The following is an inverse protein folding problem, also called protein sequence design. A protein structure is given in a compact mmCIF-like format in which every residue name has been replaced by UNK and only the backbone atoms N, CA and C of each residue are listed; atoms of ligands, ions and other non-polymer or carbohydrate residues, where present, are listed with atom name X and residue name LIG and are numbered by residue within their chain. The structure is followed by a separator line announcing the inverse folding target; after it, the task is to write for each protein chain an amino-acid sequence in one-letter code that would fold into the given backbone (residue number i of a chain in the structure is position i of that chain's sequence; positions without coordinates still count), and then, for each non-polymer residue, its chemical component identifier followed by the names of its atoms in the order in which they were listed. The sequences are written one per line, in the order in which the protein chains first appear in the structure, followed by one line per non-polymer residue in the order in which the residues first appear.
data_IF_707173840599
#
_entry.id   IF_707173840599
#
_cell.length_a   1.000
_cell.length_b   1.000
_cell.length_c   1.000
_cell.angle_alpha   90.00
_cell.angle_beta   90.00
_cell.angle_gamma   90.00
#
_symmetry.space_group_name_H-M   'P 1'
#
loop_
_entity.id
_entity.type
_entity.pdbx_description
1 polymer ?
#
# COMPACT_ATOMS: atom_id res chain seq x y z
N UNK A 1 25.26 0.26 -11.87
CA UNK A 1 25.05 -0.79 -12.35
C UNK A 1 26.25 -1.75 -12.40
N UNK A 2 26.46 -3.20 -12.12
CA UNK A 2 27.26 -3.85 -12.33
C UNK A 2 27.25 -4.96 -13.59
N UNK A 3 28.09 -4.85 -14.17
CA UNK A 3 28.37 -6.04 -15.60
C UNK A 3 29.26 -7.24 -15.26
N UNK A 4 28.21 -8.12 -15.67
CA UNK A 4 28.91 -9.68 -15.37
C UNK A 4 28.07 -10.53 -15.38
N UNK A 5 28.89 -12.02 -14.98
CA UNK A 5 27.74 -13.36 -15.30
C UNK A 5 27.73 -13.46 -13.77
N UNK A 6 26.04 -13.41 -13.21
CA UNK A 6 25.74 -14.05 -12.32
C UNK A 6 25.10 -14.95 -12.14
N UNK A 7 26.15 -15.91 -11.07
CA UNK A 7 25.82 -17.19 -10.70
C UNK A 7 24.96 -17.70 -9.94
N UNK A 8 23.68 -18.20 -9.83
CA UNK A 8 22.65 -18.56 -8.82
C UNK A 8 23.26 -20.12 -8.02
N UNK A 9 22.57 -20.39 -7.09
CA UNK A 9 22.98 -22.04 -6.58
C UNK A 9 21.63 -21.36 -5.34
N UNK A 10 20.74 -22.74 -5.31
CA UNK A 10 19.45 -22.68 -4.03
C UNK A 10 18.68 -21.42 -3.68
N UNK A 11 18.83 -20.98 -4.89
CA UNK A 11 17.91 -19.46 -4.79
C UNK A 11 18.44 -18.39 -4.36
N UNK A 12 19.78 -18.18 -3.90
CA UNK A 12 20.59 -17.36 -3.55
C UNK A 12 21.57 -16.83 -4.83
N UNK A 13 22.46 -15.90 -4.75
CA UNK A 13 23.24 -15.26 -5.53
C UNK A 13 24.87 -15.77 -4.94
N UNK A 14 25.60 -17.21 -5.25
CA UNK A 14 26.18 -17.83 -5.36
C UNK A 14 27.65 -16.66 -5.59
N UNK A 15 27.83 -16.25 -6.98
CA UNK A 15 28.86 -15.07 -7.08
C UNK A 15 28.42 -14.74 -8.23
N UNK A 16 29.33 -13.14 -8.82
CA UNK A 16 29.58 -12.35 -9.80
C UNK A 16 30.44 -12.33 -10.24
N UNK A 17 30.69 -12.96 -11.91
CA UNK A 17 32.24 -12.68 -12.00
C UNK A 17 32.30 -11.64 -13.05
N UNK A 18 32.77 -10.83 -12.84
CA UNK A 18 33.12 -9.59 -12.91
C UNK A 18 33.23 -8.80 -14.81
N UNK A 19 32.77 -8.15 -15.25
CA UNK A 19 33.12 -7.95 -17.26
C UNK A 19 33.35 -6.50 -16.79
N UNK A 20 33.92 -6.25 -17.77
CA UNK A 20 33.80 -5.04 -18.86
C UNK A 20 32.81 -4.60 -19.42
N UNK A 21 32.37 -3.43 -19.56
CA UNK A 21 31.06 -3.16 -19.71
C UNK A 21 30.95 -3.64 -21.60
N UNK A 22 29.76 -4.28 -21.61
CA UNK A 22 29.54 -4.26 -22.66
C UNK A 22 28.25 -4.85 -23.41
N UNK A 23 27.54 -4.86 -24.38
CA UNK A 23 25.78 -5.23 -24.94
C UNK A 23 25.54 -6.20 -23.95
N UNK A 24 24.32 -6.00 -23.09
CA UNK A 24 24.17 -7.43 -22.28
C UNK A 24 22.36 -7.36 -22.78
N UNK A 25 21.96 -8.62 -22.98
CA UNK A 25 20.82 -8.54 -23.37
C UNK A 25 19.72 -8.83 -22.05
N UNK A 26 20.22 -9.05 -20.70
CA UNK A 26 19.77 -8.80 -20.00
C UNK A 26 19.93 -8.34 -18.78
N UNK A 27 18.63 -7.76 -17.89
CA UNK A 27 19.24 -6.88 -16.47
C UNK A 27 18.54 -7.57 -15.66
N UNK A 28 19.79 -7.87 -14.43
CA UNK A 28 18.96 -8.82 -13.25
C UNK A 28 19.04 -7.48 -11.76
N UNK A 29 17.87 -7.18 -11.29
CA UNK A 29 16.85 -6.19 -10.32
C UNK A 29 16.90 -7.08 -9.33
N UNK A 30 16.81 -6.44 -8.30
CA UNK A 30 15.74 -7.27 -7.18
C UNK A 30 14.64 -7.17 -7.09
N UNK A 31 13.86 -8.47 -6.61
CA UNK A 31 12.37 -8.13 -6.84
C UNK A 31 11.52 -7.46 -6.27
N UNK A 32 10.64 -6.61 -6.51
CA UNK A 32 9.80 -5.55 -6.78
C UNK A 32 9.23 -5.83 -5.49
N UNK A 33 8.47 -4.99 -4.41
CA UNK A 33 7.93 -4.99 -3.43
C UNK A 33 6.23 -4.00 -3.78
N UNK A 34 5.28 -4.77 -3.65
CA UNK A 34 4.13 -3.86 -3.65
C UNK A 34 3.17 -4.31 -2.14
N UNK A 35 3.66 -2.79 -1.29
CA UNK A 35 2.69 -2.48 -0.11
C UNK A 35 1.46 -2.06 0.25
N UNK A 36 1.24 -1.92 -1.32
CA UNK A 36 -0.65 -1.85 -1.42
C UNK A 36 -1.27 -2.20 -2.89
N UNK A 37 -2.02 -3.13 -2.59
CA UNK A 37 -2.63 -3.65 -3.29
C UNK A 37 -4.02 -4.34 -2.82
N UNK A 38 -5.14 -4.30 -3.82
CA UNK A 38 -6.04 -4.74 -3.22
C UNK A 38 -6.60 -6.76 -4.36
N UNK A 39 -5.66 -6.75 -4.64
CA UNK A 39 -5.94 -7.75 -5.51
C UNK A 39 -5.31 -7.74 -7.33
N UNK A 40 -5.19 -8.83 -7.46
CA UNK A 40 -4.68 -9.01 -9.13
C UNK A 40 -5.33 -10.11 -9.64
N UNK A 41 -5.93 -9.79 -11.31
CA UNK A 41 -6.29 -11.02 -12.09
C UNK A 41 -6.96 -12.12 -11.55
N UNK A 42 -8.30 -10.91 -10.98
CA UNK A 42 -9.27 -12.20 -10.46
C UNK A 42 -9.39 -12.88 -9.23
N UNK A 43 -8.01 -12.39 -8.58
CA UNK A 43 -8.25 -12.69 -7.26
C UNK A 43 -7.97 -11.41 -5.99
N UNK A 44 -8.56 -11.63 -5.02
CA UNK A 44 -8.95 -10.89 -4.42
C UNK A 44 -7.86 -10.80 -2.89
N UNK A 45 -7.74 -9.62 -2.21
CA UNK A 45 -6.80 -9.92 -0.86
C UNK A 45 -7.62 -9.83 -0.08
N UNK A 46 -8.93 -10.13 -0.27
CA UNK A 46 -9.99 -9.68 0.77
C UNK A 46 -10.54 -11.16 1.05
N UNK A 47 -10.31 -12.16 -0.23
CA UNK A 47 -10.68 -13.66 0.16
C UNK A 47 -10.01 -14.08 1.43
N UNK A 48 -11.20 -15.13 1.90
CA UNK A 48 -10.27 -15.93 2.71
C UNK A 48 -10.51 -17.48 2.81
N UNK A 49 -10.19 -17.80 1.41
CA UNK A 49 -10.09 -18.93 0.82
C UNK A 49 -8.58 -19.19 0.46
N UNK A 50 -8.42 -20.52 1.24
CA UNK A 50 -6.38 -20.44 0.97
C UNK A 50 -6.13 -20.49 0.28
N UNK A 51 -6.79 -21.14 -0.97
CA UNK A 51 -6.38 -21.96 -2.06
C UNK A 51 -6.40 -20.73 -3.17
N UNK A 52 -7.24 -19.44 -2.81
CA UNK A 52 -7.60 -17.98 -3.69
C UNK A 52 -6.02 -17.41 -3.10
N UNK A 53 -6.11 -17.51 -2.08
CA UNK A 53 -4.27 -16.46 -1.62
C UNK A 53 -3.50 -17.17 -1.95
N UNK A 54 -3.18 -18.41 -2.13
CA UNK A 54 -2.26 -18.81 -2.88
C UNK A 54 -1.63 -18.57 -4.49
N UNK A 55 -3.57 -18.79 -5.27
CA UNK A 55 -3.12 -18.23 -6.46
C UNK A 55 -2.69 -16.97 -6.85
N UNK A 56 -3.28 -16.38 -5.72
CA UNK A 56 -2.59 -14.58 -5.56
C UNK A 56 -1.23 -14.78 -5.62
N UNK A 57 -0.70 -15.18 -4.75
CA UNK A 57 1.06 -15.35 -4.18
C UNK A 57 1.14 -15.45 -5.38
N UNK A 58 0.58 -16.62 -6.40
CA UNK A 58 1.30 -17.13 -7.53
C UNK A 58 1.42 -15.99 -8.70
N UNK A 59 0.41 -15.22 -8.92
CA UNK A 59 0.17 -14.58 -10.01
C UNK A 59 1.83 -12.83 -9.86
N UNK A 60 2.03 -13.01 -8.74
CA UNK A 60 2.49 -11.73 -8.75
C UNK A 60 3.96 -11.60 -9.33
N UNK A 61 4.52 -12.75 -9.19
CA UNK A 61 5.86 -13.08 -10.01
C UNK A 61 6.10 -12.89 -11.19
N UNK A 62 5.25 -13.25 -11.69
CA UNK A 62 5.07 -13.03 -13.07
C UNK A 62 5.20 -11.76 -13.45
N UNK A 63 5.13 -10.51 -13.14
CA UNK A 63 4.97 -9.15 -13.06
C UNK A 63 6.21 -8.77 -12.07
N UNK A 64 6.84 -9.33 -11.93
CA UNK A 64 8.52 -9.24 -11.03
C UNK A 64 8.13 -8.79 -10.03
N UNK A 65 6.81 -8.96 -9.34
CA UNK A 65 6.70 -8.66 -7.74
C UNK A 65 6.85 -9.96 -6.90
N UNK A 66 7.89 -9.87 -5.89
CA UNK A 66 8.29 -11.23 -5.11
C UNK A 66 8.12 -11.09 -3.63
N UNK A 67 7.45 -10.09 -3.00
CA UNK A 67 6.67 -9.50 -1.56
C UNK A 67 5.77 -8.68 -1.82
N UNK A 68 4.74 -8.86 -0.75
CA UNK A 68 3.89 -7.93 -0.95
C UNK A 68 3.25 -7.76 -0.05
N UNK A 69 2.22 -6.87 0.59
CA UNK A 69 1.18 -6.65 1.95
C UNK A 69 -0.05 -6.68 0.86
N UNK A 70 -0.81 -7.51 1.31
CA UNK A 70 -2.42 -7.39 1.21
C UNK A 70 -2.82 -5.87 1.54
N UNK A 71 -3.13 -5.54 0.90
CA UNK A 71 -4.76 -4.88 1.28
C UNK A 71 -5.57 -4.62 1.41
N UNK A 72 -6.46 -4.55 3.34
CA UNK A 72 -7.83 -5.06 3.19
C UNK A 72 -8.21 -3.48 3.30
N UNK A 73 -9.58 -3.20 2.36
CA UNK A 73 -10.59 -2.21 2.60
C UNK A 73 -10.78 -1.87 3.86
N UNK A 74 -11.29 -1.03 4.57
CA UNK A 74 -12.26 -0.60 5.55
C UNK A 74 -13.34 -1.16 5.74
N UNK A 75 -13.38 -2.35 7.11
CA UNK A 75 -14.53 -2.77 7.43
C UNK A 75 -14.29 -2.40 8.99
N UNK A 76 -15.40 -3.74 9.65
CA UNK A 76 -15.22 -3.64 11.37
C UNK A 76 -13.88 -4.73 11.22
N UNK A 77 -13.52 -4.99 12.84
CA UNK A 77 -12.19 -5.47 13.41
C UNK A 77 -12.36 -6.73 13.37
N UNK A 78 -13.52 -7.35 13.52
CA UNK A 78 -14.14 -8.51 13.00
C UNK A 78 -13.85 -9.59 11.92
N UNK A 79 -14.50 -8.18 10.82
CA UNK A 79 -13.56 -8.98 9.50
C UNK A 79 -12.25 -8.57 9.63
N UNK A 80 -11.65 -8.14 9.95
CA UNK A 80 -9.98 -7.95 9.87
C UNK A 80 -9.78 -9.49 10.72
N UNK A 81 -9.87 -9.53 11.95
CA UNK A 81 -9.90 -11.17 12.35
C UNK A 81 -9.96 -12.05 11.27
N UNK A 82 -10.96 -12.45 10.84
CA UNK A 82 -11.65 -13.13 9.54
C UNK A 82 -10.32 -13.48 8.80
N UNK A 83 -9.96 -12.22 7.96
CA UNK A 83 -9.36 -11.55 7.11
C UNK A 83 -7.83 -12.38 7.59
N UNK A 84 -7.17 -11.83 8.36
CA UNK A 84 -5.49 -11.55 8.95
C UNK A 84 -5.49 -13.22 9.35
N UNK A 85 -6.30 -14.01 9.63
CA UNK A 85 -6.89 -15.62 10.38
C UNK A 85 -6.74 -16.46 9.07
N UNK A 86 -7.02 -16.10 8.11
CA UNK A 86 -6.97 -16.70 6.88
C UNK A 86 -5.41 -16.48 6.13
N UNK A 87 -4.93 -15.15 6.43
CA UNK A 87 -3.60 -14.85 5.96
C UNK A 87 -2.72 -15.70 7.06
N UNK A 88 -2.47 -15.89 8.18
CA UNK A 88 -2.01 -16.81 8.74
C UNK A 88 -1.78 -18.00 8.62
N UNK A 89 -3.63 -19.01 8.42
CA UNK A 89 -3.25 -20.44 7.62
C UNK A 89 -2.87 -20.26 6.26
N UNK A 90 -2.98 -19.57 5.61
CA UNK A 90 -2.14 -19.43 4.33
C UNK A 90 -1.13 -19.43 4.38
N UNK A 91 -0.64 -18.93 4.82
CA UNK A 91 1.46 -18.54 4.35
C UNK A 91 2.07 -19.44 5.68
N UNK A 92 1.19 -20.14 6.58
CA UNK A 92 2.39 -20.52 7.73
C UNK A 92 3.08 -21.90 7.07
N UNK A 93 4.24 -21.83 7.08
CA UNK A 93 4.93 -22.74 6.40
C UNK A 93 5.39 -22.60 4.86
N UNK A 94 5.84 -23.34 4.45
CA UNK A 94 6.51 -23.33 2.56
C UNK A 94 5.37 -23.63 1.70
N UNK A 95 5.35 -22.20 1.35
CA UNK A 95 4.16 -22.03 0.00
C UNK A 95 5.01 -21.24 -1.52
N UNK A 96 4.24 -21.52 -2.68
CA UNK A 96 5.03 -21.03 -3.88
C UNK A 96 4.32 -19.53 -4.07
N UNK A 97 5.26 -18.88 -5.04
CA UNK A 97 4.85 -17.41 -5.23
C UNK A 97 5.93 -16.22 -4.64
N UNK A 98 4.92 -14.84 -4.28
CA UNK A 98 5.11 -14.17 -3.79
C UNK A 98 5.13 -13.73 -2.25
N UNK A 99 6.11 -13.47 -1.46
CA UNK A 99 6.59 -13.46 0.23
C UNK A 99 5.18 -12.74 0.20
N UNK A 100 4.90 -12.99 1.38
CA UNK A 100 3.74 -12.54 2.44
C UNK A 100 4.02 -11.41 3.44
N UNK A 101 4.26 -10.67 3.67
CA UNK A 101 5.08 -9.56 4.57
C UNK A 101 4.05 -9.26 5.77
N UNK A 102 2.84 -9.19 5.67
CA UNK A 102 2.05 -9.14 6.66
C UNK A 102 0.97 -8.23 6.00
N UNK A 103 -0.19 -7.72 6.39
CA UNK A 103 -1.70 -6.96 5.79
C UNK A 103 -1.31 -5.36 5.93
N UNK A 104 -1.64 -5.03 4.78
CA UNK A 104 -1.99 -3.46 5.06
C UNK A 104 -2.92 -2.98 5.21
N UNK A 105 -3.82 -2.50 6.13
CA UNK A 105 -5.10 -2.34 6.65
C UNK A 105 -5.58 -0.86 6.04
N UNK A 106 -6.15 -0.42 5.11
CA UNK A 106 -6.52 0.24 4.59
C UNK A 106 -7.90 1.11 5.23
N UNK A 107 -7.80 1.68 6.47
CA UNK A 107 -9.08 1.79 7.36
C UNK A 107 -9.19 1.41 8.46
N UNK A 108 -9.88 1.37 9.35
CA UNK A 108 -11.48 1.64 9.31
C UNK A 108 -11.52 3.23 9.56
N UNK A 109 -10.63 3.46 10.02
CA UNK A 109 -10.46 4.74 10.84
C UNK A 109 -10.08 5.95 9.74
N UNK A 110 -11.00 6.14 8.68
CA UNK A 110 -10.88 7.10 7.82
C UNK A 110 -11.87 8.27 7.70
N UNK A 111 -11.41 9.69 7.10
CA UNK A 111 -12.76 10.65 6.94
C UNK A 111 -13.48 10.27 6.29
N UNK A 112 -14.72 10.70 6.45
CA UNK A 112 -15.94 9.69 5.80
C UNK A 112 -16.50 10.63 4.21
N UNK A 113 -15.99 11.88 4.24
CA UNK A 113 -15.82 12.76 2.62
C UNK A 113 -14.78 12.27 1.99
N UNK A 114 -13.79 11.82 2.25
CA UNK A 114 -12.84 11.55 1.84
C UNK A 114 -12.80 9.91 1.66
N UNK A 115 -13.49 8.86 1.65
CA UNK A 115 -13.72 7.55 1.87
C UNK A 115 -13.20 7.24 0.26
N UNK A 116 -13.31 7.86 -0.83
CA UNK A 116 -12.92 6.98 -2.19
C UNK A 116 -13.99 6.44 -2.24
N UNK A 117 -13.73 4.74 -2.74
CA UNK A 117 -14.86 4.34 -3.76
C UNK A 117 -15.27 3.57 -2.29
N UNK A 118 -14.65 3.42 -0.37
CA UNK A 118 -14.77 2.88 0.11
C UNK A 118 -16.71 3.05 0.94
N UNK A 119 -17.41 1.76 0.96
CA UNK A 119 -18.33 2.13 1.66
C UNK A 119 -18.41 3.07 2.94
N UNK A 120 -19.47 4.05 3.02
CA UNK A 120 -19.35 4.77 4.38
C UNK A 120 -19.58 4.10 5.67
N UNK A 121 -20.40 3.02 5.77
CA UNK A 121 -21.47 1.94 6.59
C UNK A 121 -19.60 0.96 7.33
N UNK A 122 -18.63 0.59 6.23
CA UNK A 122 -17.54 0.29 6.57
C UNK A 122 -16.52 1.30 7.63
N UNK A 123 -16.59 2.50 7.85
CA UNK A 123 -15.61 3.47 8.35
C UNK A 123 -16.58 3.58 9.95
N UNK A 124 -15.29 3.87 10.73
CA UNK A 124 -15.69 3.23 12.09
C UNK A 124 -15.04 4.26 13.06
N UNK A 125 -15.72 4.79 14.21
CA UNK A 125 -15.01 6.11 15.00
C UNK A 125 -14.13 4.95 15.91
N UNK A 126 -12.85 5.67 16.30
CA UNK A 126 -11.94 5.41 17.32
C UNK A 126 -12.24 5.06 18.71
N UNK A 127 -11.95 3.61 18.88
CA UNK A 127 -12.68 3.39 20.38
C UNK A 127 -11.01 2.72 20.82
N UNK A 128 -10.17 3.32 21.66
CA UNK A 128 -9.17 3.09 21.95
C UNK A 128 -8.79 2.00 22.72
N UNK A 129 -10.09 1.27 23.37
CA UNK A 129 -9.54 -0.07 24.10
C UNK A 129 -9.90 -1.03 22.91
N UNK A 130 -11.10 -1.17 22.33
CA UNK A 130 -11.09 -1.95 21.49
C UNK A 130 -9.72 -2.06 20.21
N UNK A 131 -9.07 -0.99 19.59
CA UNK A 131 -8.24 -0.92 18.95
C UNK A 131 -6.74 -1.42 19.82
N UNK A 132 -6.60 -1.30 20.88
CA UNK A 132 -5.84 -1.96 21.63
C UNK A 132 -6.12 -3.78 22.02
N UNK A 133 -7.55 -3.99 22.30
CA UNK A 133 -7.44 -5.35 22.32
C UNK A 133 -7.29 -6.36 21.08
N UNK A 134 -7.50 -5.24 19.38
CA UNK A 134 -7.27 -5.78 18.41
C UNK A 134 -5.65 -5.70 18.53
N UNK A 135 -4.93 -4.82 18.47
CA UNK A 135 -3.29 -5.12 18.55
C UNK A 135 -2.70 -5.92 19.44
N UNK A 136 -3.43 -6.48 20.66
CA UNK A 136 -2.57 -6.90 21.32
C UNK A 136 -2.42 -8.84 20.73
N UNK A 137 -3.64 -8.90 20.28
CA UNK A 137 -3.29 -10.45 19.20
C UNK A 137 -2.89 -10.38 17.84
N UNK A 138 -3.26 -8.85 16.82
CA UNK A 138 -2.86 -9.40 16.14
C UNK A 138 -1.46 -8.20 15.02
N UNK A 139 -1.07 -7.81 15.79
CA UNK A 139 0.01 -6.79 15.55
C UNK A 139 0.93 -6.99 14.61
N UNK A 140 1.36 -8.07 14.92
CA UNK A 140 2.95 -8.93 14.39
C UNK A 140 1.97 -9.46 12.65
N UNK A 141 0.72 -9.54 12.40
CA UNK A 141 0.61 -9.75 10.79
C UNK A 141 0.09 -8.50 10.36
N UNK A 142 -0.22 -7.26 10.91
CA UNK A 142 -0.08 -6.33 10.87
C UNK A 142 0.86 -5.36 10.37
N UNK A 143 1.41 -4.81 8.80
CA UNK A 143 2.44 -4.23 8.37
C UNK A 143 2.53 -2.93 8.46
N UNK A 144 1.05 -2.53 7.91
CA UNK A 144 0.65 -0.84 7.59
C UNK A 144 -0.67 -0.80 8.08
N UNK A 145 -0.98 0.31 8.67
CA UNK A 145 -2.39 0.71 9.03
C UNK A 145 -2.26 2.22 8.29
N UNK A 146 -3.58 2.62 7.37
CA UNK A 146 -4.17 3.42 7.17
C UNK A 146 -4.76 4.48 7.55
N UNK A 147 -4.61 5.67 7.99
CA UNK A 147 -5.45 6.42 9.38
C UNK A 147 -5.71 7.80 8.55
N UNK A 148 -6.59 8.23 8.78
CA UNK A 148 -6.89 9.72 8.83
C UNK A 148 -6.60 10.40 10.01
N UNK A 149 -5.92 11.11 10.01
CA UNK A 149 -5.32 11.52 11.02
C UNK A 149 -5.97 13.57 11.32
N UNK A 150 -7.10 13.76 10.99
CA UNK A 150 -8.64 14.63 11.16
C UNK A 150 -9.81 13.82 11.95
N UNK A 151 -9.63 12.52 11.99
CA UNK A 151 -10.83 12.02 12.66
C UNK A 151 -10.73 11.90 14.46
N UNK A 152 -11.79 11.85 14.84
CA UNK A 152 -11.80 11.96 16.36
C UNK A 152 -10.69 11.04 17.40
N UNK A 153 -9.89 11.02 18.39
CA UNK A 153 -8.86 10.03 18.76
C UNK A 153 -7.94 9.62 17.86
N UNK A 154 -7.76 10.62 16.67
CA UNK A 154 -6.63 9.94 15.73
C UNK A 154 -5.43 10.22 15.75
N UNK A 155 -4.59 10.74 16.86
CA UNK A 155 -3.47 10.99 17.44
C UNK A 155 -3.11 10.05 18.61
N UNK A 156 -3.80 9.77 19.50
CA UNK A 156 -4.22 8.70 20.08
C UNK A 156 -3.72 7.09 19.67
N UNK A 157 -4.84 7.16 18.96
CA UNK A 157 -4.87 5.73 17.83
C UNK A 157 -3.40 5.43 16.93
N UNK A 158 -2.66 6.10 16.43
CA UNK A 158 -1.17 6.14 15.50
C UNK A 158 -0.40 6.67 16.63
N UNK A 159 -0.41 6.91 18.11
CA UNK A 159 0.64 6.65 19.39
C UNK A 159 0.48 5.16 19.68
N UNK A 160 -0.68 4.75 19.95
CA UNK A 160 -0.80 3.20 20.48
C UNK A 160 -0.56 2.07 18.97
N UNK A 161 -0.64 2.74 17.51
CA UNK A 161 -0.51 1.73 16.42
C UNK A 161 1.03 1.80 16.48
N UNK A 162 1.89 2.81 16.67
CA UNK A 162 3.24 2.95 16.44
C UNK A 162 4.33 2.38 17.96
N UNK A 163 3.04 2.13 19.38
CA UNK A 163 3.89 1.34 20.36
C UNK A 163 3.78 -0.04 19.98
N UNK A 164 2.62 -0.66 19.18
CA UNK A 164 2.84 -2.12 18.56
C UNK A 164 3.41 -2.27 17.57
N UNK A 165 4.24 -1.23 17.15
CA UNK A 165 5.56 -1.54 16.19
C UNK A 165 4.56 -1.83 14.58
N UNK A 166 3.34 -1.11 14.55
CA UNK A 166 2.78 -0.96 13.52
C UNK A 166 3.07 0.01 12.60
N UNK A 167 3.30 0.56 11.12
CA UNK A 167 3.57 1.61 10.38
C UNK A 167 2.74 1.92 9.97
N UNK A 168 2.69 3.46 10.32
CA UNK A 168 1.59 4.13 9.83
C UNK A 168 1.54 4.91 9.08
N UNK A 169 0.49 4.80 7.98
CA UNK A 169 0.17 5.93 6.91
C UNK A 169 -0.89 6.70 7.14
N UNK A 170 -1.02 7.66 6.23
CA UNK A 170 -1.97 8.88 6.68
C UNK A 170 -2.76 8.68 4.65
N UNK A 171 -3.59 8.77 5.24
CA UNK A 171 -4.97 9.09 3.72
C UNK A 171 -6.10 9.06 4.19
N UNK A 172 -6.51 9.38 2.74
CA UNK A 172 -8.38 9.70 3.00
C UNK A 172 -8.65 10.49 4.28
N UNK A 173 -7.95 11.37 3.63
CA UNK A 173 -8.49 12.69 5.40
C UNK A 173 -8.40 14.08 4.66
N UNK A 174 -8.80 14.83 5.40
CA UNK A 174 -9.17 16.57 4.83
C UNK A 174 -8.28 17.30 6.28
N UNK A 175 -6.81 16.73 6.57
CA UNK A 175 -5.96 17.03 7.93
C UNK A 175 -5.54 18.48 6.74
N UNK A 176 -5.13 19.42 7.81
CA UNK A 176 -4.60 20.35 7.26
C UNK A 176 -3.10 19.90 7.77
N UNK A 177 -2.09 21.40 7.33
CA UNK A 177 -0.89 21.39 7.84
C UNK A 177 -0.80 20.91 9.59
N UNK A 178 -1.21 21.47 10.09
CA UNK A 178 -1.37 21.18 11.65
C UNK A 178 -1.30 19.60 12.38
N UNK A 179 -2.61 19.04 11.65
CA UNK A 179 -3.05 17.67 12.09
C UNK A 179 -1.99 16.80 11.53
N UNK A 180 -1.49 17.12 10.28
CA UNK A 180 -0.46 16.09 9.43
C UNK A 180 0.88 16.24 10.41
N UNK A 181 1.22 17.10 10.82
CA UNK A 181 2.74 17.37 11.60
C UNK A 181 2.07 16.60 12.78
N UNK A 182 1.02 17.28 13.93
CA UNK A 182 1.36 16.15 15.09
C UNK A 182 1.03 14.77 14.74
N UNK A 183 0.39 14.26 13.45
CA UNK A 183 0.41 13.14 13.36
C UNK A 183 1.60 12.21 13.45
N UNK A 184 2.72 13.07 12.46
CA UNK A 184 3.98 12.49 12.10
C UNK A 184 4.95 12.79 13.40
N UNK A 185 4.62 13.69 14.49
CA UNK A 185 4.90 14.03 15.93
C UNK A 185 4.59 12.35 16.91
N UNK A 186 3.27 11.86 16.32
CA UNK A 186 3.29 10.60 16.79
C UNK A 186 3.33 8.91 16.28
N UNK A 187 4.01 9.32 15.74
CA UNK A 187 4.66 8.18 14.86
C UNK A 187 4.70 8.08 13.27
N UNK A 188 3.69 8.41 13.24
CA UNK A 188 3.28 7.93 11.06
C UNK A 188 4.76 8.53 10.58
N UNK A 189 4.75 7.47 9.64
CA UNK A 189 5.99 7.83 8.68
C UNK A 189 5.62 7.46 7.30
N UNK A 190 4.89 7.38 6.80
CA UNK A 190 4.02 7.00 5.44
C UNK A 190 2.91 8.11 5.22
N UNK A 191 2.73 7.98 3.95
CA UNK A 191 1.49 8.52 3.20
C UNK A 191 1.01 7.30 2.02
N UNK A 192 -0.30 7.43 2.56
CA UNK A 192 -0.97 6.20 1.13
C UNK A 192 -1.74 7.07 0.20
N UNK A 193 -1.42 6.91 -0.97
CA UNK A 193 -1.63 6.78 -2.57
C UNK A 193 -1.37 8.23 -2.80
N UNK A 194 -0.31 9.33 -2.74
CA UNK A 194 -0.08 10.72 -2.11
C UNK A 194 -0.97 11.54 -3.61
N UNK A 195 -1.85 12.43 -3.07
CA UNK A 195 -2.60 13.65 -4.05
C UNK A 195 -3.84 12.65 -4.15
N UNK A 196 -4.28 10.93 -4.02
CA UNK A 196 -5.77 10.64 -3.65
C UNK A 196 -6.53 10.56 -2.30
N UNK A 197 -7.57 11.45 -2.86
CA UNK A 197 -8.57 11.33 -1.57
C UNK A 197 -7.66 12.27 -0.38
N UNK A 198 -6.53 13.24 -0.86
CA UNK A 198 -6.62 14.09 0.25
C UNK A 198 -7.06 15.44 -0.51
N UNK A 199 -6.45 16.85 0.83
CA UNK A 199 -7.14 18.19 -0.02
C UNK A 199 -6.32 18.66 -0.77
N UNK A 200 -6.20 19.59 -1.80
CA UNK A 200 -5.82 20.01 -2.89
C UNK A 200 -4.65 20.77 -2.27
N UNK A 201 -3.24 21.04 -2.99
CA UNK A 201 -2.57 22.24 -2.76
C UNK A 201 -3.09 23.55 -2.85
N UNK A 202 -2.84 24.59 -2.18
CA UNK A 202 -3.73 26.25 -2.28
C UNK A 202 -2.28 26.96 -1.89
N UNK A 203 -1.72 28.55 -2.30
CA UNK A 203 -1.00 29.21 -2.04
C UNK A 203 -1.24 30.00 -0.67
N UNK A 204 -2.62 30.00 -0.42
CA UNK A 204 -3.22 30.67 0.41
C UNK A 204 -3.26 30.04 1.95
N UNK A 205 -3.37 28.54 1.74
CA UNK A 205 -3.22 27.82 3.43
C UNK A 205 -2.72 26.79 2.88
N UNK A 206 -1.41 26.67 4.19
CA UNK A 206 -0.61 25.27 3.88
C UNK A 206 -1.87 24.35 4.35
N UNK A 207 -1.36 23.14 3.62
CA UNK A 207 -2.49 21.91 3.68
C UNK A 207 -1.49 20.28 4.27
N UNK A 208 -2.13 19.35 3.85
CA UNK A 208 -1.53 18.29 4.31
C UNK A 208 -0.60 17.89 3.46
N UNK A 209 -0.39 18.29 2.31
CA UNK A 209 0.67 18.40 1.28
C UNK A 209 1.74 19.20 1.34
N UNK A 210 1.79 20.44 1.88
CA UNK A 210 2.82 20.81 2.21
C UNK A 210 2.99 20.63 3.34
N UNK A 211 2.93 19.74 4.54
CA UNK A 211 3.46 18.97 5.43
C UNK A 211 4.16 18.07 5.30
N UNK A 212 3.68 17.18 4.37
CA UNK A 212 4.44 16.03 3.32
C UNK A 212 5.83 16.47 2.68
N UNK A 213 5.71 17.15 2.15
CA UNK A 213 6.82 17.63 1.71
C UNK A 213 7.83 18.15 2.02
N UNK A 214 7.41 19.21 3.28
CA UNK A 214 8.44 19.27 4.35
C UNK A 214 8.88 18.21 5.24
N UNK A 215 8.52 17.29 5.40
CA UNK A 215 8.81 16.34 5.96
C UNK A 215 10.10 15.02 5.66
N UNK A 216 10.49 14.14 5.81
CA UNK A 216 10.87 13.12 5.75
C UNK A 216 10.28 11.77 5.23
N UNK A 217 9.15 12.02 5.71
CA UNK A 217 7.95 10.91 5.21
C UNK A 217 7.80 9.79 3.98
N UNK A 218 7.93 8.35 4.20
CA UNK A 218 7.73 8.11 2.71
C UNK A 218 6.56 8.16 2.08
N UNK A 219 6.23 8.08 0.81
CA UNK A 219 5.50 8.81 -0.18
C UNK A 219 4.82 7.63 -1.45
N UNK A 220 3.95 6.46 -0.73
CA UNK A 220 3.13 5.34 -2.00
C UNK A 220 2.87 6.58 -3.16
N UNK A 221 3.30 6.21 -4.52
CA UNK A 221 2.35 6.86 -5.80
C UNK A 221 2.13 5.62 -6.47
N UNK A 222 1.00 5.97 -7.08
CA UNK A 222 0.35 5.31 -8.01
C UNK A 222 1.02 5.44 -9.31
N UNK A 223 1.58 4.65 -10.09
CA UNK A 223 2.65 5.10 -11.09
C UNK A 223 1.73 5.09 -12.68
N UNK A 224 0.79 4.73 -12.63
CA UNK A 224 -0.36 4.44 -13.86
C UNK A 224 -0.25 5.32 -14.34
N UNK A 225 0.05 6.49 -14.91
CA UNK A 225 -0.68 7.98 -15.43
C UNK A 225 -1.76 8.16 -15.48
N UNK A 226 -2.63 7.24 -14.41
CA UNK A 226 -4.26 7.86 -14.53
C UNK A 226 -4.59 8.80 -13.28
N UNK A 227 -4.08 7.74 -12.61
CA UNK A 227 -4.62 8.58 -10.94
C UNK A 227 -3.51 9.71 -10.52
N UNK A 228 -2.45 9.88 -11.39
CA UNK A 228 -1.21 10.90 -11.13
C UNK A 228 -1.21 10.99 -13.15
N UNK A 229 -1.07 12.12 -13.40
CA UNK A 229 -0.68 12.50 -14.57
C UNK A 229 0.75 13.02 -14.61
N UNK A 230 1.22 12.53 -15.46
CA UNK A 230 2.56 12.17 -16.03
C UNK A 230 3.81 13.57 -15.32
N UNK A 231 3.10 14.65 -15.94
CA UNK A 231 3.60 15.97 -15.51
C UNK A 231 3.61 15.98 -13.96
N UNK A 232 2.74 15.75 -13.07
CA UNK A 232 2.64 15.70 -11.47
C UNK A 232 3.06 14.53 -10.58
N UNK A 233 3.65 13.52 -11.57
CA UNK A 233 4.42 12.29 -11.06
C UNK A 233 6.19 12.94 -11.10
N UNK A 234 6.47 13.65 -12.51
CA UNK A 234 7.64 14.41 -12.61
C UNK A 234 7.97 15.40 -10.99
N UNK A 235 7.20 16.13 -11.10
CA UNK A 235 6.65 17.30 -10.39
C UNK A 235 7.20 16.33 -8.67
N UNK A 236 6.63 15.58 -8.47
CA UNK A 236 6.33 14.96 -7.37
C UNK A 236 7.53 13.96 -6.68
N UNK A 237 8.38 13.34 -7.93
CA UNK A 237 9.88 13.32 -7.65
C UNK A 237 10.89 13.86 -7.74
N UNK A 238 10.68 14.92 -8.16
CA UNK A 238 11.40 16.03 -8.04
C UNK A 238 11.82 16.71 -6.81
N UNK A 239 10.22 16.89 -6.13
CA UNK A 239 10.26 16.99 -4.77
C UNK A 239 10.46 16.06 -3.40
N UNK A 240 10.28 15.54 -3.57
CA UNK A 240 10.44 14.04 -2.68
C UNK A 240 11.92 13.36 -2.43
N UNK A 241 12.43 13.35 -3.70
CA UNK A 241 13.63 12.43 -4.38
C UNK A 241 12.95 11.26 -4.86
N UNK A 242 13.94 10.40 -4.92
CA UNK A 242 13.43 8.82 -5.48
C UNK A 242 13.57 7.98 -3.86
N UNK A 243 14.36 8.37 -2.95
CA UNK A 243 14.37 8.03 -1.90
C UNK A 243 13.25 7.71 -0.71
N UNK A 244 11.94 8.68 -1.37
CA UNK A 244 10.64 8.85 -0.56
C UNK A 244 9.93 8.37 -1.31
N UNK A 245 9.84 8.35 -2.82
CA UNK A 245 8.84 7.89 -3.72
C UNK A 245 8.58 5.85 -3.25
N UNK A 246 7.66 5.74 -3.13
CA UNK A 246 7.31 4.33 -2.75
C UNK A 246 6.41 4.34 -4.06
N UNK A 247 6.80 3.46 -4.82
CA UNK A 247 5.55 2.78 -6.48
C UNK A 247 4.92 1.99 -5.30
N UNK A 248 3.47 1.94 -5.86
CA UNK A 248 2.52 1.11 -5.45
C UNK A 248 1.61 0.72 -6.45
N UNK A 249 1.23 -0.64 -6.54
CA UNK A 249 -0.14 -0.83 -7.60
C UNK A 249 -1.66 -0.40 -7.37
N UNK A 250 -1.69 -0.28 -6.34
CA UNK A 250 -3.03 -0.24 -5.60
C UNK A 250 -3.67 -1.28 -6.47
N UNK A 251 -3.17 -2.02 -6.74
CA UNK A 251 -4.10 -2.78 -7.86
C UNK A 251 -5.12 -3.70 -7.24
N UNK A 252 -6.36 -3.77 -8.26
CA UNK A 252 -7.63 -4.37 -7.57
C UNK A 252 -8.00 -5.95 -8.61
N UNK A 253 -8.56 -6.63 -8.01
CA UNK A 253 -8.72 -7.92 -8.51
C UNK A 253 -8.82 -7.96 -10.09
N UNK A 254 -9.82 -6.58 -10.78
CA UNK A 254 -9.50 -6.02 -12.30
C UNK A 254 -8.10 -5.95 -12.63
N UNK A 255 -7.36 -6.01 -12.11
CA UNK A 255 -5.84 -5.23 -12.91
C UNK A 255 -5.39 -6.60 -13.37
N UNK A 256 -4.56 -6.02 -14.23
CA UNK A 256 -3.50 -7.28 -14.84
C UNK A 256 -5.05 -8.16 -16.08
N UNK A 257 -5.98 -7.77 -16.76
CA UNK A 257 -6.63 -8.33 -17.81
C UNK A 257 -6.54 -7.15 -18.90
N UNK A 258 -6.53 -7.97 -19.43
CA UNK A 258 -7.11 -6.77 -20.91
C UNK A 258 -8.89 -6.78 -21.22
N UNK A 259 -9.17 -5.44 -21.15
CA UNK A 259 -10.13 -5.10 -21.22
C UNK A 259 -10.64 -4.55 -22.86
N UNK A 260 -11.61 -4.41 -23.28
CA UNK A 260 -11.90 -3.85 -24.80
C UNK A 260 -12.43 -2.55 -24.67
N UNK A 261 -11.59 -1.28 -25.22
CA UNK A 261 -12.14 0.28 -24.83
C UNK A 261 -13.05 0.10 -24.54
N UNK A 262 -13.65 1.11 -23.75
CA UNK A 262 -14.80 1.38 -22.71
C UNK A 262 -15.54 0.44 -22.46
N UNK A 263 -15.07 -0.62 -21.86
CA UNK A 263 -15.43 -1.73 -20.99
C UNK A 263 -15.80 -0.72 -19.93
N UNK A 264 -17.08 -0.83 -19.44
CA UNK A 264 -17.21 -0.65 -17.62
C UNK A 264 -17.44 -1.37 -17.06
N UNK A 265 -16.65 -1.77 -16.06
CA UNK A 265 -17.40 -2.58 -14.43
C UNK A 265 -18.51 -2.08 -13.60
N UNK A 266 -19.52 -2.94 -13.78
CA UNK A 266 -20.22 -2.79 -13.38
C UNK A 266 -20.46 -2.73 -11.70
N UNK A 267 -19.41 -2.72 -11.08
CA UNK A 267 -18.86 -2.75 -9.72
C UNK A 267 -18.07 -1.67 -9.33
N UNK A 268 -17.10 -1.72 -10.32
CA UNK A 268 -16.30 -0.11 -10.40
C UNK A 268 -16.89 1.27 -9.70
N UNK A 269 -17.16 1.31 -8.33
CA UNK A 269 -16.29 2.88 -7.78
C UNK A 269 -15.73 3.53 -8.50
N UNK A 270 -14.55 3.19 -9.18
CA UNK A 270 -13.36 3.71 -9.15
C UNK A 270 -13.01 4.48 -10.94
N UNK A 271 -12.84 5.41 -11.17
CA UNK A 271 -12.17 5.94 -12.02
C UNK A 271 -11.15 5.34 -13.07
N UNK A 272 -11.48 3.72 -13.36
CA UNK A 272 -10.45 2.97 -13.92
C UNK A 272 -10.83 3.35 -15.49
N UNK A 273 -10.38 4.19 -15.85
CA UNK A 273 -9.90 4.00 -17.24
C UNK A 273 -8.97 3.03 -17.44
N UNK A 274 -9.27 1.72 -17.57
CA UNK A 274 -8.30 0.57 -17.86
C UNK A 274 -7.70 1.03 -19.06
N UNK A 275 -6.63 1.61 -19.00
CA UNK A 275 -5.32 1.87 -19.93
C UNK A 275 -4.48 1.10 -19.56
N UNK A 276 -4.29 -0.33 -20.03
CA UNK A 276 -3.27 -1.26 -19.79
C UNK A 276 -2.18 -0.49 -20.42
#
# INVERSE_FOLDING_TARGET
MVFGDLHLEDGFVERIDYKTPHMVSDIAIPGLVDIHTHGFHGYSCENTDIGNLHALALEYPKRGITSFCPTVSARSLDEFRTIIDAYRKAFQGDYRGARYEGVHLEGPYLNPDRRGSMKKENLMEIHLGELEDFLSEYHDNIKIMTIAPDVKNAMEAISLLHLYGVEISLGHTNADFTQTNEAFACGATQITHLGNTMPEITHHKPGMMDAVFLSDCLCEVIMDGVHMQKEMLKWVIRLLGCSRVVAVSDGTPFSGFHYPDGYELEDAVSYTHLRA
#
